data_IF_492921184973
#
_entry.id   IF_492921184973
#
_cell.length_a   1.000
_cell.length_b   1.000
_cell.length_c   1.000
_cell.angle_alpha   90.00
_cell.angle_beta   90.00
_cell.angle_gamma   90.00
#
_symmetry.space_group_name_H-M   'P 1'
#
loop_
_entity.id
_entity.type
_entity.pdbx_description
1 polymer ?
#
# COMPACT_ATOMS: atom_id res chain seq x y z
N UNK A 1 -17.36 11.63 -7.90
CA UNK A 1 -16.35 11.58 -6.93
C UNK A 1 -16.12 10.32 -6.40
N UNK A 2 -17.41 9.41 -5.66
CA UNK A 2 -17.02 8.34 -4.43
C UNK A 2 -16.23 7.17 -5.10
N UNK A 3 -16.24 7.05 -6.28
CA UNK A 3 -15.46 5.92 -6.56
C UNK A 3 -14.06 5.84 -6.85
N UNK A 4 -13.45 7.38 -7.08
CA UNK A 4 -12.56 7.72 -7.60
C UNK A 4 -11.54 8.12 -6.43
N UNK A 5 -12.26 8.39 -5.24
CA UNK A 5 -11.65 8.86 -3.56
C UNK A 5 -11.57 7.38 -3.16
N UNK A 6 -12.24 6.44 -3.10
CA UNK A 6 -12.32 5.03 -2.61
C UNK A 6 -10.80 4.23 -3.23
N UNK A 7 -10.99 4.32 -4.81
CA UNK A 7 -9.80 3.92 -5.14
C UNK A 7 -8.62 4.38 -5.33
N UNK A 8 -8.61 5.99 -4.73
CA UNK A 8 -7.29 6.59 -4.50
C UNK A 8 -6.98 6.15 -3.04
N UNK A 9 -7.69 5.15 -2.50
CA UNK A 9 -6.80 4.95 -1.09
C UNK A 9 -6.16 4.02 -0.93
N UNK A 10 -6.92 3.05 -1.94
CA UNK A 10 -6.20 1.81 -2.96
C UNK A 10 -4.83 1.52 -3.48
N UNK A 11 -4.59 3.08 -3.68
CA UNK A 11 -3.61 3.21 -4.51
C UNK A 11 -1.99 2.68 -4.72
N UNK A 12 -1.82 2.64 -3.42
CA UNK A 12 -0.74 1.73 -3.00
C UNK A 12 -0.57 0.36 -3.75
N UNK A 13 -1.66 -0.40 -4.01
CA UNK A 13 -1.96 -1.74 -4.13
C UNK A 13 -2.22 -1.54 -5.68
N UNK A 14 -2.47 -0.95 -6.34
CA UNK A 14 -2.81 -0.53 -7.87
C UNK A 14 -1.80 -0.07 -8.84
N UNK A 15 -1.30 -1.01 -9.65
CA UNK A 15 -0.39 -0.91 -10.45
C UNK A 15 -0.65 -0.26 -11.48
N UNK A 16 0.48 1.30 -11.98
CA UNK A 16 -0.44 2.24 -12.70
C UNK A 16 -1.32 2.80 -12.62
N UNK A 17 -2.05 2.85 -11.24
CA UNK A 17 -3.33 3.72 -11.39
C UNK A 17 -2.93 5.12 -11.61
N UNK A 18 -1.88 5.56 -11.48
CA UNK A 18 -2.18 7.63 -11.69
C UNK A 18 -2.41 7.77 -13.43
N UNK A 19 -2.16 6.57 -14.03
CA UNK A 19 -1.99 6.88 -15.61
C UNK A 19 -3.59 6.51 -16.06
N UNK A 20 -4.21 5.04 -15.10
CA UNK A 20 -5.21 4.83 -15.31
C UNK A 20 -6.62 6.01 -14.93
N UNK A 21 -6.46 6.19 -13.95
CA UNK A 21 -7.02 7.34 -13.25
C UNK A 21 -7.12 8.20 -13.83
N UNK A 22 -6.47 9.00 -14.49
CA UNK A 22 -6.08 9.93 -15.39
C UNK A 22 -7.42 10.51 -16.57
N UNK A 23 -7.18 9.39 -16.90
CA UNK A 23 -8.61 8.99 -17.96
C UNK A 23 -10.21 9.37 -17.13
N UNK A 24 -10.08 9.06 -15.99
CA UNK A 24 -11.69 9.19 -15.53
C UNK A 24 -11.53 10.40 -14.65
N UNK A 25 -10.61 10.89 -14.49
CA UNK A 25 -10.04 12.58 -13.43
C UNK A 25 -10.66 13.27 -14.58
N UNK A 26 -10.47 13.34 -15.99
CA UNK A 26 -10.90 13.87 -17.04
C UNK A 26 -11.95 14.26 -17.23
N UNK A 27 -12.83 13.29 -16.71
CA UNK A 27 -14.58 13.35 -16.82
C UNK A 27 -14.72 14.19 -15.78
N UNK A 28 -14.42 13.89 -14.59
CA UNK A 28 -14.82 14.83 -13.94
C UNK A 28 -14.49 16.38 -13.67
N UNK A 29 -14.24 16.77 -14.94
CA UNK A 29 -13.76 18.40 -14.87
C UNK A 29 -15.27 18.69 -15.47
N UNK A 30 -15.88 20.10 -15.07
CA UNK A 30 -16.96 20.58 -15.19
C UNK A 30 -16.91 21.33 -16.70
N UNK A 31 -15.87 21.43 -17.68
CA UNK A 31 -15.27 21.86 -19.33
C UNK A 31 -15.47 20.10 -19.55
N UNK A 32 -15.99 19.15 -19.59
CA UNK A 32 -16.02 17.80 -20.11
C UNK A 32 -17.06 17.66 -19.92
N UNK A 33 -17.27 17.01 -21.54
CA UNK A 33 -18.72 16.41 -21.56
C UNK A 33 -18.42 14.86 -21.18
N UNK A 34 -19.42 14.92 -20.51
CA UNK A 34 -19.69 13.35 -19.56
C UNK A 34 -20.13 12.30 -20.56
N UNK A 35 -18.44 11.75 -21.00
CA UNK A 35 -18.72 10.28 -22.14
C UNK A 35 -17.70 9.32 -21.77
N UNK A 36 -18.59 8.58 -21.32
CA UNK A 36 -17.37 6.77 -21.41
C UNK A 36 -17.63 5.95 -22.57
N UNK A 37 -16.29 6.80 -23.53
CA UNK A 37 -15.48 6.31 -24.32
C UNK A 37 -14.74 4.91 -23.80
N UNK A 38 -14.96 3.86 -24.93
CA UNK A 38 -13.95 2.64 -24.72
C UNK A 38 -12.83 2.54 -24.00
N UNK A 39 -12.33 3.68 -23.99
CA UNK A 39 -10.83 4.01 -23.21
C UNK A 39 -11.03 4.01 -21.92
N UNK A 40 -11.97 4.85 -21.38
CA UNK A 40 -12.37 5.08 -19.84
C UNK A 40 -13.54 3.95 -19.34
N UNK A 41 -14.09 2.95 -20.19
CA UNK A 41 -14.52 1.63 -19.81
C UNK A 41 -13.41 0.94 -19.54
N UNK A 42 -12.41 1.09 -20.03
CA UNK A 42 -10.88 -0.04 -20.05
C UNK A 42 -10.27 0.06 -18.37
N UNK A 43 -10.26 1.65 -18.65
CA UNK A 43 -9.58 2.10 -17.28
C UNK A 43 -10.54 1.94 -16.32
N UNK A 44 -11.80 2.02 -16.27
CA UNK A 44 -12.21 1.55 -14.79
C UNK A 44 -12.58 0.01 -14.61
N UNK A 45 -12.82 -1.09 -15.70
CA UNK A 45 -12.82 -2.18 -15.62
C UNK A 45 -11.38 -2.18 -15.24
N UNK A 46 -10.00 -2.18 -15.31
CA UNK A 46 -8.64 -1.88 -14.75
C UNK A 46 -8.53 -1.83 -13.31
N UNK A 47 -8.99 -1.13 -13.10
CA UNK A 47 -9.36 -0.12 -11.43
C UNK A 47 -10.06 -0.90 -10.74
N UNK A 48 -10.68 -1.54 -11.14
CA UNK A 48 -12.35 -2.51 -10.60
C UNK A 48 -11.21 -3.93 -10.23
N UNK A 49 -11.01 -4.45 -11.70
CA UNK A 49 -10.60 -6.05 -11.04
C UNK A 49 -9.45 -6.02 -10.56
N UNK A 50 -8.33 -4.53 -10.60
CA UNK A 50 -6.77 -4.60 -9.88
C UNK A 50 -7.26 -4.03 -8.06
N UNK A 51 -8.86 -3.80 -8.07
CA UNK A 51 -9.32 -3.70 -6.43
C UNK A 51 -9.75 -4.92 -5.86
N UNK A 52 -10.34 -5.75 -6.88
CA UNK A 52 -10.93 -7.18 -6.25
C UNK A 52 -9.58 -7.98 -6.49
N UNK A 53 -9.10 -7.68 -7.47
CA UNK A 53 -7.78 -8.76 -7.68
C UNK A 53 -6.54 -8.52 -7.07
N UNK A 54 -6.33 -7.43 -6.36
CA UNK A 54 -5.22 -6.77 -5.56
C UNK A 54 -5.06 -7.89 -4.41
N UNK A 55 -3.81 -8.48 -3.86
CA UNK A 55 -3.93 -9.38 -2.88
C UNK A 55 -4.68 -8.74 -1.57
N UNK A 56 -5.54 -9.16 -1.31
CA UNK A 56 -6.33 -8.58 -0.20
C UNK A 56 -5.51 -8.35 1.13
N UNK A 57 -5.18 -7.32 1.74
CA UNK A 57 -5.07 -6.78 2.84
C UNK A 57 -5.50 -7.43 3.95
N UNK A 58 -4.91 -8.58 4.24
CA UNK A 58 -5.51 -9.37 5.46
C UNK A 58 -5.94 -8.35 6.64
N UNK A 59 -7.40 -8.80 6.98
CA UNK A 59 -8.06 -8.32 8.09
C UNK A 59 -7.32 -8.36 9.59
N UNK A 60 -6.49 -7.35 9.67
CA UNK A 60 -5.55 -7.47 11.18
C UNK A 60 -5.98 -8.10 12.28
N UNK A 61 -5.69 -9.19 12.56
CA UNK A 61 -6.37 -10.04 13.72
C UNK A 61 -5.53 -9.45 15.05
N UNK A 62 -5.98 -8.67 16.00
CA UNK A 62 -4.95 -8.08 17.40
C UNK A 62 -4.66 -9.54 17.84
N UNK A 63 -5.23 -10.67 18.05
CA UNK A 63 -4.56 -11.50 18.93
C UNK A 63 -3.25 -12.20 18.06
N UNK A 64 -3.04 -12.32 16.74
CA UNK A 64 -1.90 -12.64 16.86
C UNK A 64 -0.90 -11.82 16.24
N UNK A 65 0.64 -12.10 16.70
CA UNK A 65 1.94 -11.47 16.36
C UNK A 65 1.48 -10.74 14.44
N UNK A 66 1.77 -9.66 14.74
CA UNK A 66 2.70 -9.37 13.49
C UNK A 66 3.65 -8.90 13.19
N UNK A 67 4.53 -9.45 11.97
CA UNK A 67 5.71 -9.16 11.52
C UNK A 67 6.13 -8.25 10.61
N UNK A 68 6.96 -7.51 10.83
CA UNK A 68 7.23 -5.65 10.06
C UNK A 68 8.87 -6.02 9.30
N UNK A 69 8.39 -5.87 8.12
CA UNK A 69 9.68 -6.06 7.26
C UNK A 69 9.59 -4.37 6.65
N UNK A 70 11.24 -4.19 7.20
CA UNK A 70 11.28 -2.61 7.16
C UNK A 70 12.63 -2.73 5.54
N UNK A 71 12.28 -2.27 4.17
CA UNK A 71 13.43 -1.82 3.78
C UNK A 71 13.66 -0.23 3.32
N UNK A 72 15.18 0.41 3.13
CA UNK A 72 15.32 1.08 3.37
C UNK A 72 16.38 1.41 2.44
N UNK A 73 16.23 2.47 1.85
CA UNK A 73 17.42 2.82 0.62
C UNK A 73 17.65 4.24 0.58
N UNK A 74 18.76 4.86 0.08
CA UNK A 74 18.88 6.34 0.49
C UNK A 74 18.18 6.87 -0.40
N UNK A 75 16.87 6.82 -0.43
CA UNK A 75 16.14 7.86 -1.32
C UNK A 75 14.98 7.45 -0.60
N UNK A 76 14.81 6.50 0.09
CA UNK A 76 12.86 6.30 0.36
C UNK A 76 13.35 5.47 1.70
N UNK A 77 11.95 4.69 2.38
CA UNK A 77 11.51 3.94 3.65
C UNK A 77 10.28 3.11 3.28
N UNK A 78 10.56 1.90 3.23
CA UNK A 78 9.48 1.05 2.98
C UNK A 78 9.32 0.41 3.80
N UNK A 79 7.69 0.25 4.48
CA UNK A 79 7.84 -0.86 5.53
C UNK A 79 6.74 -1.48 5.18
N UNK A 80 6.28 -3.23 5.53
CA UNK A 80 4.94 -3.86 4.86
C UNK A 80 4.89 -4.42 6.41
N UNK A 81 3.79 -4.77 6.98
CA UNK A 81 2.99 -4.99 8.12
C UNK A 81 2.54 -6.44 7.32
N UNK A 82 2.85 -7.54 7.63
CA UNK A 82 2.60 -8.94 7.87
C UNK A 82 1.83 -9.83 8.82
N UNK A 83 1.43 -10.12 8.50
CA UNK A 83 0.89 -11.53 9.80
C UNK A 83 0.30 -12.79 8.81
N UNK A 84 0.24 -14.05 10.02
CA UNK A 84 0.32 -15.30 9.66
C UNK A 84 -1.32 -15.70 10.65
N UNK A 85 -1.99 -16.16 9.40
CA UNK A 85 -3.42 -16.49 9.87
C UNK A 85 -3.58 -17.65 8.86
N UNK A 86 -4.28 -18.90 10.09
CA UNK A 86 -5.06 -19.92 8.78
C UNK A 86 -6.18 -19.12 8.27
N UNK A 87 -6.00 -19.68 7.22
CA UNK A 87 -6.56 -19.77 5.92
C UNK A 87 -6.98 -20.46 4.99
N UNK A 88 -8.37 -21.47 5.02
CA UNK A 88 -8.34 -22.71 4.53
C UNK A 88 -7.53 -24.15 5.42
N UNK A 89 -7.65 -23.71 5.96
CA UNK A 89 -6.88 -24.61 7.07
C UNK A 89 -4.91 -24.51 7.35
N UNK A 90 -4.63 -23.65 6.34
CA UNK A 90 -3.24 -23.57 6.12
C UNK A 90 -2.83 -22.58 6.71
N UNK A 91 -1.93 -22.38 7.85
CA UNK A 91 -1.04 -21.17 8.12
C UNK A 91 -0.22 -19.82 6.40
N UNK A 92 -1.10 -19.61 6.35
CA UNK A 92 -0.55 -17.96 5.63
C UNK A 92 0.05 -16.90 5.85
N UNK A 93 0.73 -16.56 5.24
CA UNK A 93 1.46 -15.37 5.57
C UNK A 93 0.85 -14.54 4.47
N UNK A 94 0.60 -13.30 5.00
CA UNK A 94 -0.38 -12.01 4.23
C UNK A 94 0.09 -10.94 4.89
N UNK A 95 0.24 -9.69 3.61
CA UNK A 95 0.26 -8.25 4.07
C UNK A 95 -1.22 -7.26 4.44
N UNK A 96 -0.71 -6.96 5.47
CA UNK A 96 -1.84 -6.22 6.49
C UNK A 96 -2.04 -4.80 5.87
N UNK A 97 -0.49 -3.73 5.53
CA UNK A 97 -0.39 -2.63 5.19
C UNK A 97 0.77 -2.89 4.35
N UNK A 98 0.52 -1.35 4.11
CA UNK A 98 2.09 -0.81 3.33
C UNK A 98 2.39 0.12 3.61
N UNK A 99 4.00 0.79 3.96
CA UNK A 99 3.49 1.87 4.23
C UNK A 99 5.02 2.81 3.02
N UNK A 100 4.75 3.51 2.93
CA UNK A 100 6.28 4.07 1.98
C UNK A 100 6.57 5.60 2.29
N UNK A 101 7.38 5.64 2.34
CA UNK A 101 7.80 7.54 2.73
C UNK A 101 9.05 8.14 2.51
N UNK A 102 8.90 9.33 1.69
CA UNK A 102 10.68 9.88 1.51
C UNK A 102 11.31 10.22 2.52
N UNK A 103 12.63 9.91 2.14
CA UNK A 103 13.32 10.25 3.15
C UNK A 103 13.62 11.70 3.02
N UNK A 104 13.80 12.66 4.11
CA UNK A 104 13.71 13.83 4.31
C UNK A 104 15.12 14.39 4.47
N UNK A 105 15.40 15.39 3.72
CA UNK A 105 16.90 16.13 3.75
C UNK A 105 17.93 16.01 4.92
N UNK A 106 17.26 15.97 6.22
CA UNK A 106 17.33 15.90 7.55
C UNK A 106 18.26 14.35 7.54
N UNK A 107 18.08 13.30 7.60
CA UNK A 107 17.16 11.91 7.05
C UNK A 107 18.41 11.07 6.18
N UNK A 108 18.86 12.26 5.17
CA UNK A 108 19.85 11.18 4.36
C UNK A 108 21.23 10.99 4.69
N UNK A 109 21.54 11.61 5.89
CA UNK A 109 22.94 11.03 6.39
C UNK A 109 23.00 9.83 7.17
N UNK A 110 21.47 9.11 7.11
CA UNK A 110 21.27 7.91 8.14
C UNK A 110 21.71 6.57 7.25
N UNK A 111 22.88 5.88 7.63
CA UNK A 111 23.02 4.63 6.89
C UNK A 111 21.57 3.38 7.23
N UNK A 112 21.61 2.55 6.37
CA UNK A 112 20.20 1.74 6.21
C UNK A 112 19.61 0.79 7.69
N UNK A 113 21.07 1.08 8.26
CA UNK A 113 20.79 0.25 10.03
C UNK A 113 20.07 1.30 10.71
N UNK A 114 20.46 2.66 10.41
CA UNK A 114 19.81 3.74 11.30
C UNK A 114 18.81 3.92 10.91
N UNK A 115 18.60 4.14 9.20
CA UNK A 115 17.03 4.45 9.09
C UNK A 115 16.22 3.60 9.55
N UNK A 116 16.18 1.85 9.47
CA UNK A 116 15.68 0.76 10.40
C UNK A 116 15.14 0.69 11.51
N UNK A 117 16.39 1.45 12.35
CA UNK A 117 15.63 2.04 13.52
C UNK A 117 14.65 3.33 14.11
N UNK A 118 14.87 3.80 12.63
CA UNK A 118 14.20 5.14 12.74
C UNK A 118 12.13 4.97 12.26
N UNK A 119 12.27 3.69 11.56
CA UNK A 119 10.93 2.75 11.29
C UNK A 119 9.99 2.35 12.79
N UNK A 120 11.13 1.78 13.37
CA UNK A 120 10.77 1.41 14.76
C UNK A 120 9.47 2.23 15.82
N UNK A 121 9.95 3.44 15.97
CA UNK A 121 8.48 4.02 17.08
C UNK A 121 7.56 4.27 16.06
N UNK A 122 7.42 4.84 15.01
CA UNK A 122 6.00 5.12 14.23
C UNK A 122 5.21 4.13 14.33
N UNK A 123 5.28 2.73 14.46
CA UNK A 123 5.28 1.10 14.41
C UNK A 123 4.65 0.87 16.62
N UNK A 124 5.30 1.58 16.78
CA UNK A 124 5.30 0.84 18.49
C UNK A 124 3.70 1.72 19.02
N UNK A 125 3.03 2.27 18.04
CA UNK A 125 1.47 2.82 18.46
C UNK A 125 0.51 1.37 18.29
N UNK A 126 1.24 0.35 17.44
CA UNK A 126 0.42 -0.66 17.43
C UNK A 126 1.37 -1.91 17.90
N UNK A 127 0.75 -2.97 19.31
CA UNK A 127 1.24 -3.61 19.85
C UNK A 127 2.01 -4.63 18.87
N UNK A 128 3.22 -4.65 18.76
CA UNK A 128 3.62 -5.89 17.50
C UNK A 128 5.31 -6.34 18.11
N UNK A 129 5.54 -7.33 18.62
CA UNK A 129 6.50 -8.25 18.72
C UNK A 129 7.49 -8.53 17.58
N UNK A 130 8.79 -7.52 17.49
CA UNK A 130 9.54 -7.66 16.99
C UNK A 130 10.21 -9.21 16.38
N UNK A 131 10.43 -9.71 15.32
CA UNK A 131 11.45 -10.57 14.83
C UNK A 131 11.72 -10.14 13.59
N UNK A 132 13.20 -9.37 13.64
CA UNK A 132 13.34 -9.12 12.53
C UNK A 132 13.94 -9.94 12.27
N UNK A 133 13.79 -10.57 10.51
CA UNK A 133 14.68 -11.43 9.97
C UNK A 133 15.43 -10.53 9.03
N UNK A 134 17.11 -10.83 9.00
CA UNK A 134 17.87 -10.60 8.11
C UNK A 134 17.98 -11.65 7.38
N UNK A 135 18.19 -10.87 5.83
CA UNK A 135 18.29 -11.66 4.86
C UNK A 135 19.93 -12.82 4.63
#
# INVERSE_FOLDING_TARGET
MSFLGFASYYRQHLKDFALTAKLLYRICDQQTVFEMSQERIKAYEKIRKALTEAPLLLMPNWNIPFKLYIDACGDGLGAALHQVQIIDDKPTERSVCYISRQIKPKEDRYDASQMKCLCQPVTQNQSTSMTAKIP
#
